data_IF_054135373644
#
_entry.id   IF_054135373644
#
_cell.length_a   1.000
_cell.length_b   1.000
_cell.length_c   1.000
_cell.angle_alpha   90.00
_cell.angle_beta   90.00
_cell.angle_gamma   90.00
#
_symmetry.space_group_name_H-M   'P 1'
#
loop_
_entity.id
_entity.type
_entity.pdbx_description
1 polymer ?
#
# COMPACT_ATOMS: atom_id res chain seq x y z
N UNK A 1 -14.47 -37.06 48.85
CA UNK A 1 -12.82 -36.32 48.28
C UNK A 1 -12.72 -35.65 49.51
N UNK A 2 -11.72 -35.49 50.15
CA UNK A 2 -11.39 -34.43 51.01
C UNK A 2 -11.42 -33.05 50.95
N UNK A 3 -11.79 -32.15 51.49
CA UNK A 3 -11.65 -30.75 51.23
C UNK A 3 -10.43 -30.53 51.16
N UNK A 4 -9.56 -30.62 51.38
CA UNK A 4 -8.30 -30.04 50.92
C UNK A 4 -7.95 -30.20 50.00
N UNK A 5 -8.03 -31.55 49.10
CA UNK A 5 -8.19 -31.57 47.65
C UNK A 5 -8.89 -31.01 46.59
N UNK A 6 -10.06 -30.18 47.29
CA UNK A 6 -10.56 -29.59 46.14
C UNK A 6 -10.25 -28.21 46.07
N UNK A 7 -9.49 -27.78 47.33
CA UNK A 7 -8.99 -26.18 47.44
C UNK A 7 -8.13 -26.14 46.70
N UNK A 8 -7.10 -27.04 46.98
CA UNK A 8 -5.92 -27.58 46.53
C UNK A 8 -5.81 -27.11 44.79
N UNK A 9 -6.77 -28.25 44.33
CA UNK A 9 -7.30 -27.79 42.85
C UNK A 9 -8.26 -26.82 42.12
N UNK A 10 -8.77 -26.13 42.69
CA UNK A 10 -9.09 -24.56 42.64
C UNK A 10 -8.23 -23.63 42.12
N UNK A 11 -7.21 -23.88 43.40
CA UNK A 11 -6.02 -22.60 43.35
C UNK A 11 -5.43 -22.80 42.17
N UNK A 12 -5.00 -24.53 41.81
CA UNK A 12 -4.12 -24.85 40.50
C UNK A 12 -4.71 -24.42 39.46
N UNK A 13 -6.25 -24.64 39.12
CA UNK A 13 -6.73 -23.95 38.33
C UNK A 13 -7.29 -22.52 37.87
N UNK A 14 -6.91 -21.61 39.36
CA UNK A 14 -7.44 -20.32 39.33
C UNK A 14 -5.56 -19.85 38.84
N UNK A 15 -4.78 -20.09 39.26
CA UNK A 15 -3.42 -20.55 38.52
C UNK A 15 -3.48 -20.46 36.99
N UNK A 16 -3.73 -21.11 36.77
CA UNK A 16 -3.71 -21.44 35.34
C UNK A 16 -4.83 -20.84 34.54
N UNK A 17 -5.52 -20.41 35.14
CA UNK A 17 -6.63 -18.86 33.97
C UNK A 17 -5.63 -17.75 34.07
N UNK A 18 -4.41 -17.63 35.45
CA UNK A 18 -3.71 -16.22 35.35
C UNK A 18 -2.67 -16.36 34.52
N UNK A 19 -2.34 -17.33 33.90
CA UNK A 19 -1.86 -17.56 32.98
C UNK A 19 -1.54 -17.50 31.45
N UNK A 20 -3.12 -17.19 31.05
CA UNK A 20 -3.32 -17.25 29.95
C UNK A 20 -3.48 -14.83 29.85
N UNK A 21 -2.58 -14.69 30.35
CA UNK A 21 -2.92 -13.36 29.29
C UNK A 21 -2.61 -13.41 28.05
N UNK A 22 -3.25 -13.44 27.30
CA UNK A 22 -3.28 -12.80 25.58
C UNK A 22 -2.56 -11.74 25.89
N UNK A 23 -1.63 -11.21 26.35
CA UNK A 23 -0.66 -10.29 25.76
C UNK A 23 0.07 -10.31 23.95
N UNK A 24 -1.49 -9.61 23.37
CA UNK A 24 -0.83 -9.37 21.60
C UNK A 24 0.44 -9.22 21.79
N UNK A 25 1.55 -10.40 21.52
CA UNK A 25 2.79 -10.35 21.07
C UNK A 25 3.33 -8.83 20.62
N UNK A 26 4.01 -8.49 20.76
CA UNK A 26 4.56 -7.31 20.37
C UNK A 26 5.02 -6.95 19.17
N UNK A 27 4.63 -6.75 18.00
CA UNK A 27 4.55 -6.97 16.28
C UNK A 27 5.41 -6.09 16.13
N UNK A 28 7.50 -6.09 15.76
CA UNK A 28 8.17 -5.01 15.57
C UNK A 28 8.40 -3.99 13.88
N UNK A 29 7.40 -5.07 13.10
CA UNK A 29 6.74 -4.48 11.82
C UNK A 29 5.65 -3.82 11.68
N UNK A 30 5.03 -3.76 13.02
CA UNK A 30 3.91 -2.55 12.94
C UNK A 30 4.34 -1.12 13.46
N UNK A 31 5.98 -1.39 13.94
CA UNK A 31 6.48 -0.11 14.34
C UNK A 31 7.61 0.50 13.96
N UNK A 32 7.80 0.45 12.54
CA UNK A 32 9.04 0.81 11.88
C UNK A 32 8.20 2.36 11.28
N UNK A 33 7.45 2.97 11.63
CA UNK A 33 6.91 4.18 10.79
C UNK A 33 6.59 4.37 9.47
N UNK A 34 7.28 5.12 8.80
CA UNK A 34 6.63 5.24 7.25
C UNK A 34 7.41 3.88 5.96
N UNK A 35 8.21 2.87 6.75
CA UNK A 35 9.14 2.28 6.38
C UNK A 35 8.27 0.68 6.45
N UNK A 36 7.50 0.57 7.65
CA UNK A 36 6.48 -0.54 7.45
C UNK A 36 5.98 -0.71 6.43
N UNK A 37 5.45 -2.08 5.83
CA UNK A 37 5.22 -2.55 4.96
C UNK A 37 3.90 -2.26 4.40
N UNK A 38 3.08 -2.29 3.46
CA UNK A 38 1.85 -1.80 3.02
C UNK A 38 0.64 -3.48 3.57
N UNK A 39 1.29 -4.42 3.46
CA UNK A 39 0.61 -5.73 4.18
C UNK A 39 0.32 -5.65 5.41
N UNK A 40 1.26 -5.42 6.48
CA UNK A 40 1.34 -4.81 8.03
C UNK A 40 0.54 -3.71 7.99
N UNK A 41 0.07 -3.13 7.67
CA UNK A 41 -0.65 -1.62 8.30
C UNK A 41 -2.45 -2.29 8.01
N UNK A 42 -2.68 -3.02 7.70
CA UNK A 42 -3.70 -3.53 7.29
C UNK A 42 -4.15 -3.98 8.36
N UNK A 43 -3.69 -5.43 9.02
CA UNK A 43 -4.37 -5.36 10.42
C UNK A 43 -4.07 -4.44 11.77
N UNK A 44 -3.82 -3.68 11.74
CA UNK A 44 -3.23 -2.24 12.69
C UNK A 44 -4.62 -1.33 12.55
N UNK A 45 -5.48 -1.32 10.85
CA UNK A 45 -6.33 -0.04 10.56
C UNK A 45 -7.82 -0.93 11.26
N UNK A 46 -7.88 -1.84 11.12
CA UNK A 46 -8.71 -2.67 11.05
C UNK A 46 -10.12 -2.05 12.70
N UNK A 47 -9.68 -1.52 13.55
CA UNK A 47 -10.95 -0.41 14.19
C UNK A 47 -11.12 0.68 13.94
N UNK A 48 -10.65 1.50 13.13
CA UNK A 48 -10.66 2.82 12.62
C UNK A 48 -10.91 3.28 11.01
N UNK A 49 -10.76 2.32 10.35
CA UNK A 49 -11.08 2.51 9.04
C UNK A 49 -12.20 1.87 8.36
N UNK A 50 -13.22 1.82 8.28
CA UNK A 50 -14.40 0.86 7.54
C UNK A 50 -13.46 1.66 5.83
N UNK A 51 -13.58 0.67 4.61
CA UNK A 51 -13.78 0.44 3.53
C UNK A 51 -14.70 1.16 3.70
N UNK A 52 -15.07 2.40 2.53
CA UNK A 52 -16.63 2.51 1.77
C UNK A 52 -16.99 1.37 1.27
N UNK A 53 -18.17 0.92 1.37
CA UNK A 53 -19.31 -0.11 -0.01
C UNK A 53 -19.38 1.16 -1.28
N UNK A 54 -19.44 0.64 -2.48
CA UNK A 54 -19.73 1.48 -3.32
C UNK A 54 -21.20 0.92 -3.58
N UNK A 55 -22.21 2.45 -3.33
CA UNK A 55 -23.72 2.36 -3.09
C UNK A 55 -24.07 1.13 -4.14
N UNK A 56 -25.30 0.84 -3.58
CA UNK A 56 -26.19 -0.20 -4.29
C UNK A 56 -26.91 0.64 -5.66
N UNK A 57 -26.73 -0.04 -7.25
CA UNK A 57 -27.00 1.24 -7.94
C UNK A 57 -26.11 2.14 -8.64
N UNK A 58 -24.79 2.36 -7.64
CA UNK A 58 -23.72 2.87 -8.25
C UNK A 58 -22.86 2.39 -9.13
N UNK A 59 -22.12 3.22 -9.86
CA UNK A 59 -21.19 2.56 -10.81
C UNK A 59 -19.86 3.30 -11.12
N UNK A 60 -18.88 2.71 -10.34
CA UNK A 60 -17.73 4.16 -10.61
C UNK A 60 -17.51 4.63 -12.14
N UNK A 61 -16.97 5.54 -12.42
CA UNK A 61 -16.81 6.22 -13.82
C UNK A 61 -15.52 6.53 -13.48
N UNK A 62 -14.63 6.92 -12.21
CA UNK A 62 -13.61 7.48 -12.12
C UNK A 62 -12.59 6.94 -10.79
N UNK A 63 -11.52 7.18 -11.03
CA UNK A 63 -10.02 6.42 -9.60
C UNK A 63 -9.47 7.55 -10.05
N UNK A 64 -9.14 9.05 -8.72
CA UNK A 64 -7.84 9.20 -8.87
C UNK A 64 -7.56 8.48 -7.72
N UNK A 65 -5.77 7.91 -7.93
CA UNK A 65 -5.23 7.25 -7.35
C UNK A 65 -3.60 7.67 -6.76
N UNK A 66 -3.41 8.69 -5.81
CA UNK A 66 -2.08 8.73 -5.25
C UNK A 66 -1.50 7.58 -4.43
N UNK A 67 -0.20 7.06 -4.96
CA UNK A 67 0.45 5.85 -4.33
C UNK A 67 2.13 6.75 -3.99
N UNK A 68 2.91 6.01 -3.12
CA UNK A 68 4.16 6.27 -2.55
C UNK A 68 4.61 4.76 -3.42
N UNK A 69 5.75 4.69 -3.74
CA UNK A 69 6.68 3.62 -4.21
C UNK A 69 6.79 2.89 -3.18
N UNK A 70 6.93 1.52 -3.69
CA UNK A 70 6.86 0.41 -2.76
C UNK A 70 8.07 0.33 -2.29
N UNK A 71 8.64 -0.65 -1.66
CA UNK A 71 10.13 -1.08 -1.03
C UNK A 71 11.18 -1.74 -2.06
N UNK A 72 10.60 -1.85 -3.13
CA UNK A 72 11.23 -3.04 -3.99
C UNK A 72 10.75 -2.67 -5.44
N UNK A 73 11.02 -2.62 -6.18
CA UNK A 73 10.64 -2.97 -7.84
C UNK A 73 10.44 -4.63 -8.17
N UNK A 74 9.36 -5.12 -8.64
CA UNK A 74 9.27 -6.45 -8.83
C UNK A 74 10.42 -6.78 -10.04
N UNK A 75 11.25 -7.74 -9.35
CA UNK A 75 12.06 -7.93 -10.95
C UNK A 75 11.17 -9.18 -11.67
N UNK A 76 11.68 -9.65 -12.56
CA UNK A 76 10.97 -10.58 -13.92
C UNK A 76 10.48 -11.21 -13.14
N UNK A 77 11.22 -12.50 -12.56
CA UNK A 77 10.70 -13.39 -11.33
C UNK A 77 9.42 -12.91 -10.43
N UNK A 78 9.74 -11.88 -9.83
CA UNK A 78 8.74 -11.27 -9.00
C UNK A 78 7.30 -10.84 -9.70
N UNK A 79 7.18 -10.70 -10.77
CA UNK A 79 6.32 -10.26 -11.16
C UNK A 79 4.86 -11.38 -11.15
N UNK A 80 5.12 -12.72 -11.19
CA UNK A 80 4.39 -13.67 -11.07
C UNK A 80 3.89 -13.38 -9.45
N UNK A 81 3.94 -12.45 -8.72
CA UNK A 81 3.70 -12.43 -7.14
C UNK A 81 3.00 -11.48 -7.08
N UNK A 82 2.45 -10.23 -8.50
CA UNK A 82 1.60 -9.49 -8.36
C UNK A 82 0.34 -9.86 -8.27
N UNK A 83 -0.06 -11.21 -8.35
CA UNK A 83 -1.63 -11.82 -8.30
C UNK A 83 -1.91 -12.04 -6.34
N UNK A 84 -0.34 -11.20 -5.76
CA UNK A 84 -0.39 -11.36 -3.76
C UNK A 84 -1.91 -10.20 -4.08
N UNK A 85 -2.85 -10.95 -3.07
CA UNK A 85 -3.86 -9.71 -2.49
C UNK A 85 -3.16 -8.41 -1.82
N UNK A 86 -2.23 -8.47 -1.19
CA UNK A 86 -1.27 -7.75 -0.83
C UNK A 86 -1.04 -6.71 -1.37
N UNK A 87 -0.64 -6.51 -2.80
CA UNK A 87 -0.65 -5.53 -3.59
C UNK A 87 -1.49 -4.96 -3.88
N UNK A 88 -1.53 -3.41 -3.85
CA UNK A 88 -2.08 -2.59 -4.54
C UNK A 88 -3.05 -2.63 -5.79
N UNK A 89 -2.38 -2.92 -6.86
CA UNK A 89 -2.65 -3.06 -7.78
C UNK A 89 -4.11 -4.28 -8.05
N UNK A 90 -3.78 -5.56 -7.46
CA UNK A 90 -4.78 -6.68 -7.22
C UNK A 90 -5.80 -6.21 -6.75
N UNK A 91 -6.13 -5.48 -5.61
CA UNK A 91 -6.90 -4.88 -4.46
C UNK A 91 -7.87 -3.95 -5.29
N UNK A 92 -7.32 -3.17 -5.93
CA UNK A 92 -7.57 -2.22 -7.01
C UNK A 92 -8.46 -2.63 -8.43
N UNK A 93 -7.89 -3.52 -8.74
CA UNK A 93 -9.00 -4.46 -9.74
C UNK A 93 -10.44 -4.97 -9.19
N UNK A 94 -9.93 -5.88 -7.87
CA UNK A 94 -10.79 -6.25 -7.39
C UNK A 94 -12.10 -5.77 -6.71
N UNK A 95 -11.71 -4.50 -6.67
CA UNK A 95 -12.51 -3.60 -5.91
C UNK A 95 -13.63 -2.25 -6.86
N UNK A 96 -12.82 -2.34 -8.43
CA UNK A 96 -13.05 -1.72 -9.53
C UNK A 96 -13.39 -2.42 -10.90
N UNK A 97 -14.08 -3.64 -10.95
CA UNK A 97 -13.65 -4.32 -11.72
C UNK A 97 -14.31 -4.19 -13.43
N UNK A 98 -15.58 -3.07 -13.26
CA UNK A 98 -15.81 -2.99 -14.37
C UNK A 98 -15.69 -0.74 -14.98
N UNK A 99 -14.34 -0.56 -14.18
CA UNK A 99 -13.58 0.62 -14.01
C UNK A 99 -12.65 0.54 -15.26
N UNK A 100 -12.14 -0.98 -15.38
CA UNK A 100 -11.34 -1.07 -16.24
C UNK A 100 -11.49 -2.21 -17.27
N UNK A 101 -12.76 -2.60 -18.09
CA UNK A 101 -13.45 -2.98 -18.95
C UNK A 101 -12.48 -2.50 -20.29
N UNK A 102 -12.28 -1.36 -20.54
CA UNK A 102 -11.95 -0.42 -21.84
C UNK A 102 -10.47 -0.63 -22.13
N UNK A 103 -10.21 -0.86 -23.58
CA UNK A 103 -9.00 -0.95 -24.16
C UNK A 103 -8.02 0.02 -23.54
N UNK A 104 -6.99 0.07 -23.57
CA UNK A 104 -5.49 1.08 -22.83
C UNK A 104 -5.66 2.50 -24.18
N UNK A 105 -5.80 3.21 -23.82
CA UNK A 105 -5.62 4.62 -24.37
C UNK A 105 -5.47 6.01 -22.88
N UNK A 106 -3.92 6.69 -23.73
CA UNK A 106 -3.11 7.35 -22.75
C UNK A 106 -3.80 8.32 -21.65
N UNK A 107 -5.18 8.49 -22.04
CA UNK A 107 -5.96 10.42 -22.04
C UNK A 107 -6.96 9.32 -20.91
N UNK A 108 -7.31 8.37 -21.25
CA UNK A 108 -8.38 7.51 -20.66
C UNK A 108 -7.90 7.08 -19.14
N UNK A 109 -6.29 6.39 -19.02
CA UNK A 109 -5.83 5.64 -18.00
C UNK A 109 -4.59 6.23 -18.20
N UNK A 110 -4.54 7.67 -17.69
CA UNK A 110 -3.33 8.56 -17.33
C UNK A 110 -2.29 7.81 -15.79
N UNK A 111 -1.23 7.51 -16.47
CA UNK A 111 -0.45 7.33 -15.61
C UNK A 111 0.84 7.69 -15.40
N UNK A 112 0.85 8.64 -14.15
CA UNK A 112 2.08 9.77 -13.68
C UNK A 112 2.65 9.27 -12.91
N UNK A 113 4.05 9.31 -13.00
CA UNK A 113 5.54 9.13 -11.89
C UNK A 113 6.74 10.25 -11.86
N UNK A 114 7.22 10.54 -10.77
CA UNK A 114 7.72 11.24 -10.42
C UNK A 114 9.46 10.66 -11.77
N UNK A 115 10.35 11.65 -11.71
CA UNK A 115 11.29 11.17 -12.48
C UNK A 115 12.21 10.15 -11.56
N UNK A 116 11.88 10.34 -9.96
CA UNK A 116 12.99 9.21 -9.17
C UNK A 116 12.25 7.49 -9.59
N UNK A 117 13.26 6.88 -9.68
CA UNK A 117 13.32 5.51 -10.42
C UNK A 117 12.56 4.40 -9.49
N UNK A 118 12.80 4.75 -8.52
CA UNK A 118 11.43 3.72 -7.81
C UNK A 118 10.43 4.06 -7.84
N UNK A 119 9.98 5.23 -7.98
CA UNK A 119 8.74 5.38 -7.98
C UNK A 119 8.26 5.53 -9.79
N UNK A 120 9.08 5.67 -10.73
CA UNK A 120 8.52 5.45 -12.18
C UNK A 120 8.67 3.60 -12.01
N UNK A 121 9.19 2.87 -11.43
CA UNK A 121 9.36 1.59 -11.60
C UNK A 121 8.50 1.14 -10.77
N UNK A 122 7.65 1.70 -9.63
CA UNK A 122 6.58 1.42 -9.26
C UNK A 122 5.24 1.56 -9.97
N UNK A 123 5.46 2.37 -10.75
CA UNK A 123 4.17 2.58 -11.79
C UNK A 123 4.03 1.69 -12.59
N UNK A 124 5.17 2.05 -13.54
CA UNK A 124 5.38 0.75 -14.52
C UNK A 124 4.88 -0.89 -13.79
N UNK A 125 5.15 -1.43 -12.96
CA UNK A 125 5.08 -2.44 -12.20
C UNK A 125 3.03 -2.21 -11.90
N UNK A 126 2.57 -1.06 -11.35
CA UNK A 126 1.28 -0.93 -11.30
C UNK A 126 0.52 -1.45 -12.39
N UNK A 127 0.77 -0.51 -13.14
CA UNK A 127 0.80 -0.78 -14.76
C UNK A 127 0.43 -1.95 -15.63
N UNK A 128 1.15 -3.02 -15.54
CA UNK A 128 1.61 -4.33 -15.86
C UNK A 128 0.83 -5.10 -15.36
N UNK A 129 0.30 -4.59 -13.96
CA UNK A 129 -0.53 -5.50 -13.13
C UNK A 129 -1.91 -5.28 -13.49
N UNK A 130 -2.08 -3.91 -13.64
CA UNK A 130 -3.68 -3.11 -14.32
C UNK A 130 -4.17 -3.86 -15.91
N UNK A 131 -2.60 -3.67 -16.35
CA UNK A 131 -3.22 -4.36 -17.74
C UNK A 131 -2.86 -5.96 -18.21
N UNK A 132 -2.72 -6.33 -17.53
CA UNK A 132 -2.10 -8.10 -17.35
C UNK A 132 -3.58 -8.69 -17.55
N UNK A 133 -3.13 -9.27 -18.79
CA UNK A 133 -4.00 -10.35 -19.32
C UNK A 133 -4.93 -9.58 -20.71
N UNK A 134 -4.54 -8.62 -21.19
CA UNK A 134 -4.88 -7.14 -21.74
C UNK A 134 -4.61 -7.53 -23.18
N UNK A 135 -3.57 -7.66 -23.62
CA UNK A 135 -2.54 -7.90 -24.78
C UNK A 135 -2.04 -8.54 -25.54
N UNK A 136 -0.86 -8.79 -26.11
CA UNK A 136 -0.29 -9.91 -26.63
C UNK A 136 1.29 -9.76 -25.97
N UNK A 137 1.65 -8.62 -25.36
CA UNK A 137 3.16 -8.61 -24.96
C UNK A 137 3.32 -9.99 -23.67
N UNK A 138 4.37 -10.64 -24.39
CA UNK A 138 4.87 -12.12 -23.45
C UNK A 138 4.17 -12.83 -22.60
N UNK A 139 4.92 -13.93 -22.25
CA UNK A 139 3.37 -15.14 -21.49
C UNK A 139 2.21 -14.34 -20.69
N UNK A 140 2.27 -13.35 -19.64
CA UNK A 140 1.61 -12.71 -18.73
C UNK A 140 0.64 -11.63 -20.02
N UNK A 141 0.57 -11.80 -21.01
CA UNK A 141 -0.34 -10.79 -22.16
C UNK A 141 -0.41 -9.52 -21.89
N UNK A 142 0.81 -8.56 -20.98
CA UNK A 142 0.37 -7.73 -21.19
C UNK A 142 0.17 -6.80 -22.31
N UNK A 143 -0.57 -5.60 -21.84
CA UNK A 143 -0.59 -4.49 -22.77
C UNK A 143 0.47 -3.33 -22.66
N UNK A 144 0.70 -2.77 -23.72
CA UNK A 144 1.58 -1.77 -23.86
C UNK A 144 1.19 -0.60 -23.38
N UNK A 145 1.53 0.51 -21.97
CA UNK A 145 0.97 1.34 -21.83
C UNK A 145 1.97 2.65 -21.25
N UNK A 146 1.26 4.00 -21.34
CA UNK A 146 2.86 4.78 -21.05
C UNK A 146 2.82 5.63 -19.53
N UNK A 147 4.02 5.63 -19.24
CA UNK A 147 3.58 6.39 -17.62
C UNK A 147 4.34 7.94 -18.27
N UNK A 148 3.81 8.90 -17.82
CA UNK A 148 4.43 10.04 -18.15
C UNK A 148 4.59 10.76 -17.12
N UNK A 149 6.12 11.32 -17.23
CA UNK A 149 6.48 12.35 -16.06
C UNK A 149 7.01 14.09 -16.04
N UNK A 150 6.87 14.56 -15.19
CA UNK A 150 7.35 15.61 -15.28
C UNK A 150 9.14 15.76 -15.07
N UNK A 151 9.48 16.97 -15.42
CA UNK A 151 11.04 17.34 -14.81
C UNK A 151 11.57 17.15 -13.51
N UNK A 152 12.01 16.79 -12.88
CA UNK A 152 12.76 16.79 -11.44
C UNK A 152 12.75 18.32 -10.88
N UNK A 153 13.00 19.03 -11.48
CA UNK A 153 12.98 20.63 -10.88
C UNK A 153 11.67 21.47 -10.92
N UNK A 154 10.82 20.51 -11.77
CA UNK A 154 9.28 21.47 -12.28
C UNK A 154 8.04 20.44 -11.87
N UNK A 155 8.69 19.59 -11.14
CA UNK A 155 7.33 18.71 -11.00
C UNK A 155 6.44 19.66 -9.75
N UNK A 156 5.90 20.10 -9.99
CA UNK A 156 4.73 20.96 -8.96
C UNK A 156 3.59 20.02 -8.30
N UNK A 157 3.02 18.91 -9.00
CA UNK A 157 2.08 18.50 -8.85
C UNK A 157 2.49 16.84 -7.86
N UNK A 158 3.57 16.08 -8.38
CA UNK A 158 3.96 15.39 -7.48
C UNK A 158 5.86 15.42 -6.43
N UNK A 159 6.14 16.63 -6.59
CA UNK A 159 7.24 16.65 -6.04
C UNK A 159 6.77 18.43 -5.66
N UNK A 160 5.66 18.93 -5.05
CA UNK A 160 6.05 20.23 -5.22
C UNK A 160 6.87 20.98 -3.67
N UNK A 161 7.11 19.92 -2.43
CA UNK A 161 8.28 20.30 -1.76
C UNK A 161 9.45 20.56 -2.38
N UNK A 162 10.10 19.80 -3.06
CA UNK A 162 11.39 19.99 -4.16
C UNK A 162 11.24 21.26 -4.98
N UNK A 163 10.77 21.71 -5.16
CA UNK A 163 10.17 22.59 -6.32
C UNK A 163 9.91 24.23 -5.74
N UNK A 164 9.17 24.11 -3.99
CA UNK A 164 8.79 25.90 -3.58
C UNK A 164 10.44 25.87 -2.83
N UNK A 165 11.29 26.91 -3.23
CA UNK A 165 12.57 27.36 -2.33
C UNK A 165 11.94 28.17 -1.09
N UNK A 166 10.84 28.47 -0.99
CA UNK A 166 10.72 28.81 0.93
C UNK A 166 10.56 27.71 1.05
N UNK A 167 9.41 26.66 1.13
CA UNK A 167 9.61 25.60 1.53
C UNK A 167 10.60 24.58 2.01
N UNK A 168 11.91 24.43 0.67
CA UNK A 168 13.48 23.85 1.46
C UNK A 168 13.59 25.30 1.99
N UNK A 169 13.80 26.43 2.18
CA UNK A 169 14.40 27.50 3.14
C UNK A 169 14.22 26.78 4.70
N UNK A 170 12.60 26.76 4.44
CA UNK A 170 11.91 26.28 5.84
C UNK A 170 12.75 25.26 6.80
N UNK A 171 13.01 24.10 6.01
CA UNK A 171 13.17 22.57 6.10
C UNK A 171 14.96 22.50 6.04
N UNK A 172 15.18 23.62 6.17
CA UNK A 172 16.96 23.56 6.09
C UNK A 172 17.04 23.69 7.21
N UNK A 173 18.17 22.69 7.88
CA UNK A 173 18.81 22.57 9.53
C UNK A 173 19.07 23.50 9.85
N UNK A 174 20.02 24.79 8.86
CA UNK A 174 20.62 25.70 9.10
C UNK A 174 19.92 26.95 9.72
N UNK A 175 18.72 27.16 9.69
CA UNK A 175 17.98 28.03 10.27
C UNK A 175 18.39 28.14 12.01
N UNK A 176 18.28 27.26 12.17
CA UNK A 176 18.08 26.62 13.62
C UNK A 176 19.71 26.36 14.64
N UNK A 177 20.42 26.93 13.81
CA UNK A 177 21.89 27.58 14.25
C UNK A 177 22.34 29.02 14.48
N UNK A 178 21.62 29.90 13.77
CA UNK A 178 21.66 31.04 13.74
C UNK A 178 21.18 31.68 15.64
N UNK A 179 21.03 30.93 16.52
CA UNK A 179 20.26 31.27 17.80
C UNK A 179 21.11 31.13 18.93
#
# INVERSE_FOLDING_TARGET
MKPAMATVLLVLLSLLIHSNAEEEAFDVRQHLSTVSRYGVVKDIADSSFVPSKIPDGCTPIHLNLVARHGTRSPTKKRIKELDNPWQLIWRTRARFPNLFNDDYHPDVYAIKATQVPRASASAVAFGMGLFSGKGSLGPGRHRAFAVTSESCASDTMLRFHDCCQNYKVFCSPDIFLDF
#
